data_IF_588448995809
#
_entry.id   IF_588448995809
#
_cell.length_a   1.000
_cell.length_b   1.000
_cell.length_c   1.000
_cell.angle_alpha   90.00
_cell.angle_beta   90.00
_cell.angle_gamma   90.00
#
_symmetry.space_group_name_H-M   'P 1'
#
loop_
_entity.id
_entity.type
_entity.pdbx_description
1 polymer ?
#
# COMPACT_ATOMS: atom_id res chain seq x y z
N UNK A 1 -55.02 23.22 -13.87
CA UNK A 1 -55.22 21.58 -14.53
C UNK A 1 -53.98 20.77 -13.87
N UNK A 2 -52.65 21.36 -13.53
CA UNK A 2 -51.80 20.30 -12.71
C UNK A 2 -51.97 20.09 -11.39
N UNK A 3 -53.08 20.58 -10.96
CA UNK A 3 -53.55 19.49 -9.31
C UNK A 3 -54.38 18.35 -9.31
N UNK A 4 -54.80 18.31 -10.69
CA UNK A 4 -55.90 17.00 -10.60
C UNK A 4 -55.03 15.87 -11.10
N UNK A 5 -53.83 16.09 -12.02
CA UNK A 5 -53.11 15.46 -12.76
C UNK A 5 -52.35 14.64 -11.49
N UNK A 6 -51.85 15.37 -10.49
CA UNK A 6 -51.08 15.12 -9.26
C UNK A 6 -52.03 13.79 -8.33
N UNK A 7 -53.16 14.21 -8.13
CA UNK A 7 -54.31 13.31 -7.13
C UNK A 7 -54.70 12.39 -7.79
N UNK A 8 -55.18 12.37 -9.53
CA UNK A 8 -54.59 11.03 -10.17
C UNK A 8 -53.74 10.14 -10.07
N UNK A 9 -52.53 10.71 -10.17
CA UNK A 9 -51.30 9.94 -9.91
C UNK A 9 -51.52 9.18 -8.81
N UNK A 10 -51.25 10.13 -7.65
CA UNK A 10 -51.50 9.73 -6.15
C UNK A 10 -52.78 8.50 -6.03
N UNK A 11 -53.60 8.49 -6.47
CA UNK A 11 -54.59 7.59 -6.37
C UNK A 11 -54.65 6.42 -6.92
N UNK A 12 -54.16 6.06 -8.23
CA UNK A 12 -53.91 5.15 -9.14
C UNK A 12 -52.24 4.38 -8.59
N UNK A 13 -51.26 5.04 -7.98
CA UNK A 13 -50.54 4.58 -7.03
C UNK A 13 -51.15 3.84 -5.71
N UNK A 14 -51.94 4.44 -5.35
CA UNK A 14 -52.29 3.51 -4.20
C UNK A 14 -53.45 2.38 -4.44
N UNK A 15 -54.32 2.58 -5.71
CA UNK A 15 -54.96 1.58 -6.22
C UNK A 15 -54.17 0.32 -6.54
N UNK A 16 -53.06 0.51 -7.09
CA UNK A 16 -52.14 -0.76 -7.44
C UNK A 16 -51.36 -0.93 -6.20
N UNK A 17 -51.10 -0.81 -5.20
CA UNK A 17 -50.73 -1.09 -4.01
C UNK A 17 -51.88 -1.89 -3.15
N UNK A 18 -53.11 -1.63 -3.28
CA UNK A 18 -54.35 -2.54 -2.44
C UNK A 18 -54.25 -3.40 -2.98
N UNK A 19 -54.27 -4.00 -4.95
CA UNK A 19 -54.16 -5.05 -5.55
C UNK A 19 -53.29 -6.35 -5.62
N UNK A 20 -51.75 -5.59 -4.41
CA UNK A 20 -50.44 -6.50 -4.65
C UNK A 20 -50.91 -7.03 -2.86
N UNK A 21 -51.97 -6.81 -2.25
CA UNK A 21 -52.55 -7.36 -0.62
C UNK A 21 -53.82 -8.34 -0.73
N UNK A 22 -53.78 -8.66 -1.87
CA UNK A 22 -55.10 -10.02 -1.75
C UNK A 22 -54.89 -11.45 -2.31
N UNK A 23 -54.07 -11.92 -2.15
CA UNK A 23 -53.60 -13.05 -3.09
C UNK A 23 -54.22 -13.76 -1.33
N UNK A 24 -54.91 -14.77 -1.66
CA UNK A 24 -55.90 -15.70 -0.70
C UNK A 24 -54.78 -17.20 -1.17
N UNK A 25 -54.13 -17.25 -0.34
CA UNK A 25 -53.37 -18.30 -0.78
C UNK A 25 -53.56 -19.24 0.38
N UNK A 26 -54.76 -20.53 -0.12
CA UNK A 26 -55.48 -21.64 1.08
C UNK A 26 -53.42 -22.04 0.91
N UNK A 27 -52.98 -22.15 1.76
CA UNK A 27 -51.91 -22.99 2.46
C UNK A 27 -52.33 -24.52 2.63
N UNK A 28 -52.43 -25.25 1.23
CA UNK A 28 -52.55 -26.73 1.76
C UNK A 28 -51.58 -27.23 2.11
N UNK A 29 -51.39 -28.06 3.38
CA UNK A 29 -50.06 -28.22 3.66
C UNK A 29 -49.70 -30.05 3.07
N UNK A 30 -48.51 -29.35 1.84
CA UNK A 30 -48.08 -30.17 2.01
C UNK A 30 -47.15 -29.84 0.83
N UNK A 31 -45.90 -29.71 1.07
CA UNK A 31 -44.89 -29.63 0.51
C UNK A 31 -43.90 -29.83 1.36
N UNK A 32 -42.48 -30.35 1.47
CA UNK A 32 -41.64 -30.96 2.55
C UNK A 32 -40.80 -29.41 3.13
N UNK A 33 -40.82 -29.09 3.80
CA UNK A 33 -39.55 -28.44 5.08
C UNK A 33 -38.61 -29.22 4.58
N UNK A 34 -37.29 -28.82 3.47
CA UNK A 34 -35.97 -29.57 2.95
C UNK A 34 -35.33 -29.71 4.79
N UNK A 35 -35.55 -30.74 5.14
CA UNK A 35 -35.04 -30.80 6.75
C UNK A 35 -33.71 -31.64 6.51
N UNK A 36 -32.92 -30.56 6.17
CA UNK A 36 -31.33 -31.13 6.21
C UNK A 36 -30.81 -32.38 7.35
N UNK A 37 -30.35 -32.93 6.70
CA UNK A 37 -29.76 -34.67 7.79
C UNK A 37 -29.19 -34.40 8.52
N UNK A 38 -29.62 -35.13 9.88
CA UNK A 38 -29.14 -34.10 11.24
C UNK A 38 -27.29 -34.48 11.32
N UNK A 39 -26.66 -35.17 10.34
CA UNK A 39 -25.38 -35.45 10.17
C UNK A 39 -24.55 -34.19 9.37
N UNK A 40 -24.67 -33.72 8.80
CA UNK A 40 -24.82 -32.45 7.68
C UNK A 40 -25.38 -31.08 8.28
N UNK A 41 -26.36 -31.06 8.97
CA UNK A 41 -26.65 -29.88 10.04
C UNK A 41 -25.60 -29.67 11.48
N UNK A 42 -25.10 -30.79 12.39
CA UNK A 42 -24.17 -30.75 13.21
C UNK A 42 -22.74 -29.99 11.96
N UNK A 43 -22.44 -30.85 10.77
CA UNK A 43 -20.84 -30.28 10.18
C UNK A 43 -21.14 -28.76 9.70
N UNK A 44 -22.53 -28.06 9.23
CA UNK A 44 -22.69 -26.93 8.80
C UNK A 44 -22.45 -25.78 10.44
N UNK A 45 -23.11 -26.61 11.92
CA UNK A 45 -23.06 -25.88 12.75
C UNK A 45 -21.61 -25.68 13.38
N UNK A 46 -21.01 -26.57 13.53
CA UNK A 46 -19.25 -26.76 13.19
C UNK A 46 -18.46 -26.16 12.45
N UNK A 47 -18.33 -25.56 11.38
CA UNK A 47 -17.71 -25.37 10.21
C UNK A 47 -18.83 -23.98 10.53
N UNK A 48 -19.61 -23.04 10.95
CA UNK A 48 -19.98 -22.02 10.85
C UNK A 48 -19.36 -21.66 12.56
N UNK A 49 -19.79 -22.33 13.47
CA UNK A 49 -18.66 -21.84 14.50
C UNK A 49 -17.03 -21.82 14.27
N UNK A 50 -16.47 -22.53 13.81
CA UNK A 50 -15.15 -22.21 13.75
C UNK A 50 -14.88 -21.12 12.87
N UNK A 51 -15.63 -20.76 11.66
CA UNK A 51 -15.83 -19.55 11.11
C UNK A 51 -16.39 -18.22 11.75
N UNK A 52 -16.80 -17.95 12.62
CA UNK A 52 -16.85 -17.12 14.05
C UNK A 52 -15.74 -17.28 14.58
N UNK A 53 -14.90 -18.00 15.27
CA UNK A 53 -13.99 -17.94 16.00
C UNK A 53 -12.61 -17.38 15.10
N UNK A 54 -12.64 -18.07 13.99
CA UNK A 54 -11.46 -17.43 13.02
C UNK A 54 -11.61 -15.78 12.33
N UNK A 55 -12.52 -15.79 12.62
CA UNK A 55 -13.09 -14.20 12.45
C UNK A 55 -12.87 -13.66 13.41
N UNK A 56 -13.21 -13.31 14.58
CA UNK A 56 -13.13 -13.00 15.73
C UNK A 56 -11.84 -13.04 16.12
N UNK A 57 -10.99 -13.74 15.51
CA UNK A 57 -9.62 -13.92 15.73
C UNK A 57 -8.46 -12.92 14.73
N UNK A 58 -8.61 -12.71 13.75
CA UNK A 58 -8.71 -12.12 12.50
C UNK A 58 -8.88 -10.31 13.15
N UNK A 59 -9.98 -10.23 13.73
CA UNK A 59 -10.57 -8.89 13.92
C UNK A 59 -9.77 -8.57 14.79
N UNK A 60 -9.47 -8.94 15.84
CA UNK A 60 -9.21 -8.51 17.24
C UNK A 60 -7.34 -8.35 17.35
N UNK A 61 -7.13 -9.15 16.37
CA UNK A 61 -5.50 -9.16 15.98
C UNK A 61 -5.25 -8.28 14.57
N UNK A 62 -6.01 -7.34 14.25
CA UNK A 62 -5.89 -6.40 12.90
C UNK A 62 -4.87 -5.45 13.49
N UNK A 63 -4.69 -4.72 14.59
CA UNK A 63 -3.96 -4.13 15.05
C UNK A 63 -3.13 -3.98 16.48
N UNK A 64 -1.72 -4.10 16.12
CA UNK A 64 -0.83 -4.39 15.40
C UNK A 64 -1.25 -5.69 14.41
N UNK A 65 -0.80 -6.20 13.58
CA UNK A 65 -1.40 -6.98 13.00
C UNK A 65 -0.47 -8.33 13.41
N UNK A 66 -0.70 -9.66 14.27
CA UNK A 66 -0.87 -10.98 14.86
C UNK A 66 -1.51 -11.87 14.10
N UNK A 67 -1.79 -11.54 12.88
CA UNK A 67 -2.90 -12.84 12.52
C UNK A 67 -2.80 -14.62 12.56
N UNK A 68 -1.12 -14.42 11.64
CA UNK A 68 -0.26 -15.74 11.42
C UNK A 68 -0.03 -16.19 12.26
N UNK A 69 0.21 -15.35 14.18
CA UNK A 69 1.19 -15.81 15.16
C UNK A 69 -0.09 -16.44 15.52
N UNK A 70 -1.33 -15.83 15.61
CA UNK A 70 -2.12 -16.09 16.85
C UNK A 70 -3.70 -16.54 16.44
N UNK A 71 -3.46 -16.11 15.16
CA UNK A 71 -4.94 -17.50 14.30
C UNK A 71 -4.79 -18.35 13.47
N UNK A 72 -3.31 -19.29 13.58
CA UNK A 72 -3.19 -20.01 12.75
C UNK A 72 -3.88 -21.38 13.18
N UNK A 73 -4.87 -21.55 14.80
CA UNK A 73 -5.37 -23.30 15.17
C UNK A 73 -6.60 -22.72 14.53
N UNK A 74 -7.22 -21.54 14.67
CA UNK A 74 -8.67 -21.33 14.20
C UNK A 74 -8.89 -21.54 11.96
N UNK A 75 -7.73 -21.07 11.58
CA UNK A 75 -7.50 -21.46 10.43
C UNK A 75 -7.74 -22.93 9.83
N UNK A 76 -6.79 -23.97 10.63
CA UNK A 76 -6.48 -25.01 10.48
C UNK A 76 -8.09 -26.08 10.82
N UNK A 77 -8.44 -25.20 11.94
CA UNK A 77 -10.27 -25.79 12.34
C UNK A 77 -10.81 -25.88 11.11
N UNK A 78 -10.97 -24.35 10.50
CA UNK A 78 -12.31 -23.84 9.14
C UNK A 78 -11.80 -25.19 8.17
N UNK A 79 -10.13 -24.71 7.98
CA UNK A 79 -10.37 -26.13 6.98
C UNK A 79 -10.53 -27.58 7.22
N UNK A 80 -10.29 -27.98 8.38
CA UNK A 80 -10.58 -29.29 8.87
C UNK A 80 -12.35 -29.51 8.60
N UNK A 81 -12.76 -28.81 9.04
CA UNK A 81 -14.42 -28.63 9.01
C UNK A 81 -14.88 -28.78 7.71
N UNK A 82 -14.37 -27.46 6.62
CA UNK A 82 -14.44 -27.94 5.71
C UNK A 82 -14.16 -28.65 4.65
N UNK A 83 -13.01 -29.59 4.92
CA UNK A 83 -12.66 -30.78 4.07
C UNK A 83 -13.78 -32.10 5.25
N UNK A 84 -13.53 -32.16 5.90
CA UNK A 84 -15.37 -33.16 6.56
C UNK A 84 -16.31 -32.86 5.42
N UNK A 85 -17.09 -31.89 5.44
CA UNK A 85 -18.24 -31.57 4.59
C UNK A 85 -17.39 -31.88 3.09
N UNK A 86 -16.63 -32.02 2.41
CA UNK A 86 -16.12 -32.05 1.18
C UNK A 86 -16.13 -33.46 1.00
N UNK A 87 -15.62 -34.47 2.12
CA UNK A 87 -15.34 -36.00 2.05
C UNK A 87 -16.50 -36.77 2.76
N UNK A 88 -17.47 -35.91 3.34
CA UNK A 88 -18.65 -36.90 4.00
C UNK A 88 -19.64 -37.78 2.44
N UNK A 89 -19.27 -38.64 1.85
CA UNK A 89 -19.93 -39.76 1.40
C UNK A 89 -20.27 -40.47 3.14
N UNK A 90 -21.72 -40.26 3.17
CA UNK A 90 -22.23 -41.02 4.60
C UNK A 90 -22.30 -42.32 4.03
N UNK A 91 -21.94 -43.23 4.19
CA UNK A 91 -21.87 -44.65 3.42
C UNK A 91 -23.44 -45.40 4.17
N UNK A 92 -24.25 -44.67 4.76
CA UNK A 92 -25.01 -44.79 5.50
C UNK A 92 -26.77 -44.19 4.92
N UNK A 93 -26.31 -43.22 4.51
CA UNK A 93 -26.74 -42.40 3.59
C UNK A 93 -26.80 -42.04 2.45
N UNK A 94 -27.88 -41.56 1.27
CA UNK A 94 -28.00 -41.77 0.20
C UNK A 94 -27.28 -39.90 0.07
N UNK A 95 -27.56 -39.05 1.27
CA UNK A 95 -27.11 -37.64 0.79
C UNK A 95 -25.24 -37.31 1.01
N UNK A 96 -25.10 -36.97 -0.11
CA UNK A 96 -23.71 -36.14 -0.31
C UNK A 96 -24.03 -34.69 0.36
N UNK A 97 -23.64 -34.60 1.87
CA UNK A 97 -23.67 -33.36 2.18
C UNK A 97 -22.46 -31.87 1.29
N UNK A 98 -21.62 -32.65 0.41
CA UNK A 98 -20.89 -31.45 -0.36
C UNK A 98 -22.17 -31.12 -1.29
N UNK A 99 -23.25 -31.75 -1.95
CA UNK A 99 -23.89 -31.70 -3.02
C UNK A 99 -25.00 -30.65 -2.40
N UNK A 100 -25.96 -30.73 -1.30
CA UNK A 100 -26.60 -30.08 -0.46
C UNK A 100 -25.99 -28.33 0.18
N UNK A 101 -24.84 -28.74 0.85
CA UNK A 101 -24.11 -27.51 1.24
C UNK A 101 -23.65 -26.53 0.89
N UNK A 102 -22.45 -26.97 -0.48
CA UNK A 102 -21.93 -25.84 -1.62
C UNK A 102 -22.36 -25.64 -2.60
N UNK A 103 -23.84 -26.49 -3.12
CA UNK A 103 -23.90 -26.86 -4.92
C UNK A 103 -25.48 -26.16 -4.93
N UNK A 104 -26.12 -25.92 -3.97
CA UNK A 104 -28.01 -25.79 -4.26
C UNK A 104 -28.06 -24.41 -4.48
N UNK A 105 -27.41 -22.95 -4.06
CA UNK A 105 -28.01 -21.57 -3.88
C UNK A 105 -26.71 -21.17 -4.38
N UNK A 106 -27.65 -20.09 -5.31
CA UNK A 106 -26.51 -19.17 -6.42
C UNK A 106 -25.96 -18.30 -5.49
N UNK A 107 -25.53 -18.18 -4.03
CA UNK A 107 -25.01 -17.46 -3.12
C UNK A 107 -23.74 -18.35 -2.20
N UNK A 108 -24.29 -19.83 -2.19
CA UNK A 108 -22.93 -20.50 -2.07
C UNK A 108 -22.06 -19.93 -0.38
N UNK A 109 -23.39 -19.63 0.65
CA UNK A 109 -22.64 -19.03 1.39
C UNK A 109 -21.29 -19.81 2.24
N UNK A 110 -21.64 -21.00 2.18
CA UNK A 110 -20.14 -22.10 2.78
C UNK A 110 -19.07 -21.69 2.18
N UNK A 111 -19.48 -22.43 0.67
CA UNK A 111 -18.11 -21.92 -0.63
C UNK A 111 -17.68 -20.33 0.07
N UNK A 112 -18.41 -19.60 -0.43
CA UNK A 112 -17.80 -18.11 -0.08
C UNK A 112 -17.22 -17.99 1.51
N UNK A 113 -17.64 -18.51 2.85
CA UNK A 113 -17.13 -18.15 3.57
C UNK A 113 -15.81 -18.94 3.95
N UNK A 114 -15.54 -19.92 3.42
CA UNK A 114 -14.26 -20.79 3.47
C UNK A 114 -13.59 -20.04 2.76
N UNK A 115 -13.92 -19.54 1.35
CA UNK A 115 -12.91 -18.69 0.54
C UNK A 115 -12.56 -17.29 1.29
N UNK A 116 -13.74 -16.39 1.76
CA UNK A 116 -13.62 -15.46 2.67
C UNK A 116 -12.17 -15.81 3.81
N UNK A 117 -11.85 -17.19 4.58
CA UNK A 117 -10.92 -17.17 5.61
C UNK A 117 -9.71 -17.80 4.27
N UNK A 118 -9.68 -18.68 3.04
CA UNK A 118 -8.79 -18.78 2.54
C UNK A 118 -7.91 -17.41 2.19
N UNK A 119 -8.81 -16.50 1.46
CA UNK A 119 -7.95 -15.13 1.11
C UNK A 119 -7.27 -14.68 2.51
N UNK A 120 -8.41 -13.88 3.37
CA UNK A 120 -7.62 -13.52 4.50
C UNK A 120 -6.16 -14.08 4.79
N UNK A 121 -6.10 -15.88 4.94
CA UNK A 121 -4.60 -15.75 5.48
C UNK A 121 -3.72 -15.93 4.19
N UNK A 122 -4.23 -16.09 2.48
CA UNK A 122 -3.26 -15.97 1.55
C UNK A 122 -2.98 -14.68 1.55
N UNK A 123 -3.55 -13.50 1.29
CA UNK A 123 -3.41 -12.29 1.61
C UNK A 123 -2.10 -11.39 2.49
N UNK A 124 -2.47 -12.53 4.16
CA UNK A 124 -1.75 -12.22 4.80
C UNK A 124 -0.16 -12.79 4.79
N UNK A 125 -0.05 -13.61 3.95
CA UNK A 125 1.25 -14.18 2.99
C UNK A 125 1.32 -15.62 4.41
N UNK A 126 0.74 -15.56 5.13
CA UNK A 126 1.02 -16.72 6.91
C UNK A 126 1.89 -17.94 6.35
N UNK A 127 2.10 -18.81 5.45
CA UNK A 127 2.70 -19.75 4.59
C UNK A 127 3.96 -19.24 4.75
N UNK A 128 4.53 -17.65 4.74
CA UNK A 128 5.77 -17.35 4.63
C UNK A 128 6.23 -17.21 5.94
N UNK A 129 5.80 -17.48 7.21
CA UNK A 129 6.47 -16.92 8.45
C UNK A 129 6.16 -18.35 9.21
N UNK A 130 5.62 -19.40 9.10
CA UNK A 130 4.88 -20.57 9.65
C UNK A 130 5.68 -21.46 9.47
N UNK A 131 5.94 -22.68 9.90
CA UNK A 131 6.60 -24.32 9.65
C UNK A 131 5.51 -24.96 10.48
N UNK A 132 4.37 -24.96 9.75
CA UNK A 132 3.17 -25.87 10.14
C UNK A 132 2.55 -24.74 11.18
N UNK A 133 2.58 -24.74 12.72
CA UNK A 133 1.86 -23.90 13.62
C UNK A 133 2.63 -22.96 14.16
N UNK A 134 3.67 -23.36 13.52
CA UNK A 134 4.58 -22.18 14.66
C UNK A 134 6.11 -21.80 13.61
N UNK A 135 6.39 -20.02 14.26
CA UNK A 135 7.19 -19.41 13.26
C UNK A 135 8.56 -20.16 12.94
N UNK A 136 9.20 -20.06 12.10
CA UNK A 136 10.14 -20.17 11.09
C UNK A 136 11.46 -19.40 12.15
N UNK A 137 12.79 -20.07 11.58
CA UNK A 137 13.68 -19.46 12.30
C UNK A 137 14.12 -18.18 11.54
N UNK A 138 13.31 -17.59 10.37
CA UNK A 138 13.56 -16.40 10.19
C UNK A 138 13.07 -14.76 10.94
N UNK A 139 11.75 -15.64 11.05
CA UNK A 139 10.41 -14.71 11.20
C UNK A 139 10.10 -15.08 12.72
N UNK A 140 11.05 -16.10 13.74
CA UNK A 140 11.63 -15.68 14.80
C UNK A 140 12.73 -15.12 15.02
N UNK A 141 13.67 -14.84 14.75
CA UNK A 141 14.93 -14.13 14.40
C UNK A 141 14.74 -12.15 14.35
N UNK A 142 13.24 -11.89 13.18
CA UNK A 142 12.76 -10.79 13.50
C UNK A 142 11.76 -10.68 14.73
N UNK A 143 11.42 -10.84 15.02
CA UNK A 143 9.82 -11.10 16.19
C UNK A 143 10.85 -10.76 17.72
N UNK A 144 12.02 -11.61 17.58
CA UNK A 144 12.60 -11.26 18.95
C UNK A 144 13.46 -10.44 19.00
N UNK A 145 13.83 -9.76 17.93
CA UNK A 145 14.49 -8.22 18.09
C UNK A 145 13.99 -6.93 17.95
N UNK A 146 12.89 -7.37 17.77
CA UNK A 146 11.55 -6.78 17.77
C UNK A 146 11.23 -6.30 19.44
N UNK A 147 10.92 -7.19 20.33
CA UNK A 147 11.13 -7.67 21.46
C UNK A 147 11.88 -7.02 22.05
N UNK A 148 13.20 -7.43 21.71
CA UNK A 148 14.60 -6.67 22.61
C UNK A 148 14.61 -5.02 22.41
N UNK A 149 14.05 -4.70 21.42
CA UNK A 149 13.78 -2.76 20.73
C UNK A 149 12.75 -2.46 21.77
N UNK A 150 11.68 -3.35 21.75
CA UNK A 150 10.18 -2.87 22.63
C UNK A 150 10.49 -2.86 24.06
N UNK A 151 11.40 -4.01 24.95
CA UNK A 151 12.17 -3.56 25.83
C UNK A 151 12.43 -2.78 26.29
N UNK A 152 13.83 -2.28 25.48
CA UNK A 152 14.44 -0.92 25.71
C UNK A 152 13.93 0.18 25.63
N UNK A 153 12.49 0.63 24.19
CA UNK A 153 12.53 1.70 24.38
C UNK A 153 11.26 1.81 25.74
N UNK A 154 10.23 0.88 26.55
CA UNK A 154 9.68 0.48 27.34
C UNK A 154 10.44 1.16 28.72
N UNK A 155 11.74 0.47 29.05
CA UNK A 155 12.40 1.37 29.99
C UNK A 155 12.48 2.56 29.90
N UNK A 156 12.18 3.23 29.15
CA UNK A 156 12.89 5.19 28.89
C UNK A 156 11.30 5.51 29.35
N UNK A 157 9.99 5.10 28.39
CA UNK A 157 9.20 6.16 29.06
C UNK A 157 8.09 5.25 30.30
N UNK A 158 8.35 4.14 31.02
CA UNK A 158 8.00 4.04 32.20
C UNK A 158 8.84 4.97 33.46
N UNK A 159 10.02 5.84 32.73
CA UNK A 159 10.58 6.63 34.03
C UNK A 159 10.31 7.90 34.30
N UNK A 160 9.15 8.40 33.43
CA UNK A 160 8.65 9.61 33.59
C UNK A 160 9.20 10.73 33.32
N UNK A 161 10.86 11.11 32.93
CA UNK A 161 10.97 11.84 32.38
C UNK A 161 12.02 11.44 30.78
N UNK A 162 10.94 11.60 29.75
CA UNK A 162 11.10 11.39 28.50
C UNK A 162 12.08 12.54 27.84
N UNK A 163 13.14 11.69 27.90
CA UNK A 163 14.54 12.42 27.52
C UNK A 163 14.62 11.39 26.42
N UNK A 164 13.55 12.29 25.34
CA UNK A 164 14.04 11.27 24.05
C UNK A 164 15.43 11.49 23.28
N UNK A 165 16.31 12.24 23.48
CA UNK A 165 18.03 12.34 23.22
C UNK A 165 18.13 10.91 24.09
N UNK A 166 18.14 10.58 25.13
CA UNK A 166 18.55 9.10 25.51
C UNK A 166 17.96 8.01 25.33
N UNK A 167 16.80 8.17 24.98
CA UNK A 167 16.17 6.59 24.19
C UNK A 167 16.77 6.42 22.68
N UNK A 168 17.06 7.38 21.64
CA UNK A 168 17.68 7.25 20.69
C UNK A 168 18.82 6.70 20.63
N UNK A 169 19.45 7.26 21.74
CA UNK A 169 21.07 6.88 21.85
C UNK A 169 20.92 5.22 22.10
N UNK A 170 20.53 5.15 23.48
CA UNK A 170 20.50 4.34 23.94
C UNK A 170 19.59 2.58 22.82
N UNK A 171 18.91 3.13 22.87
CA UNK A 171 18.24 1.76 21.76
C UNK A 171 18.28 2.00 20.58
N UNK A 172 19.57 2.61 19.85
CA UNK A 172 19.90 2.72 18.54
C UNK A 172 20.52 1.58 18.06
N UNK A 173 21.09 0.62 18.64
CA UNK A 173 21.93 -0.32 18.47
C UNK A 173 20.57 -1.97 17.82
N UNK A 174 19.61 -1.66 18.76
CA UNK A 174 18.68 -2.36 18.90
C UNK A 174 17.93 -2.45 17.75
N UNK A 175 17.40 -0.63 17.38
CA UNK A 175 16.76 -0.22 16.04
C UNK A 175 17.81 -1.15 15.06
N UNK A 176 18.90 -0.53 14.78
CA UNK A 176 19.67 -1.10 13.83
C UNK A 176 19.47 -2.29 13.47
N UNK A 177 19.80 -3.62 14.46
CA UNK A 177 19.88 -4.99 14.40
C UNK A 177 18.82 -5.55 13.91
N UNK A 178 17.56 -4.65 14.44
CA UNK A 178 16.13 -5.42 13.68
C UNK A 178 16.04 -5.28 12.17
N UNK A 179 16.53 -3.68 11.99
CA UNK A 179 16.41 -3.48 10.49
C UNK A 179 17.02 -4.11 9.61
N UNK A 180 18.98 -4.31 10.01
CA UNK A 180 19.86 -4.87 9.35
C UNK A 180 19.05 -6.61 9.25
N UNK A 181 18.49 -7.33 10.20
CA UNK A 181 18.48 -8.59 10.16
C UNK A 181 16.90 -8.63 9.35
N UNK A 182 16.11 -7.70 9.27
CA UNK A 182 14.86 -7.81 8.05
C UNK A 182 15.60 -7.32 6.60
N UNK A 183 16.01 -6.87 6.51
CA UNK A 183 16.72 -5.87 4.77
C UNK A 183 17.95 -7.39 4.59
N UNK A 184 18.38 -8.04 5.17
CA UNK A 184 19.42 -9.19 5.15
C UNK A 184 18.21 -10.28 4.71
N UNK A 185 17.10 -10.39 5.19
CA UNK A 185 16.60 -11.64 5.10
C UNK A 185 15.18 -11.19 4.10
N UNK A 186 15.23 -9.95 3.63
CA UNK A 186 14.18 -9.14 2.97
C UNK A 186 14.57 -9.90 1.36
N UNK A 187 14.29 -10.87 0.85
CA UNK A 187 14.45 -11.09 -0.45
C UNK A 187 12.70 -10.68 -0.96
N UNK A 188 12.50 -10.45 -1.99
CA UNK A 188 10.80 -10.51 -2.58
C UNK A 188 10.23 -11.35 -2.23
N UNK A 189 8.62 -10.86 -1.66
CA UNK A 189 7.99 -11.52 -0.95
C UNK A 189 8.51 -13.16 0.33
N UNK A 190 9.51 -12.94 1.33
CA UNK A 190 9.31 -13.82 2.03
C UNK A 190 9.35 -14.21 3.43
N UNK A 191 8.23 -12.52 3.66
CA UNK A 191 7.55 -12.36 5.38
C UNK A 191 6.18 -12.19 5.27
N UNK A 192 5.75 -12.58 5.85
CA UNK A 192 3.86 -12.29 6.25
C UNK A 192 3.91 -11.09 6.94
N UNK A 193 2.62 -10.88 6.73
CA UNK A 193 1.97 -9.70 7.33
C UNK A 193 2.32 -8.94 8.50
N UNK A 194 2.57 -9.65 9.76
CA UNK A 194 2.65 -9.47 10.95
C UNK A 194 4.27 -9.08 11.11
N UNK A 195 5.06 -9.60 10.09
CA UNK A 195 6.58 -9.18 10.24
C UNK A 195 6.38 -7.54 9.55
N UNK A 196 5.94 -7.58 7.99
CA UNK A 196 5.81 -6.11 7.75
C UNK A 196 4.87 -5.19 8.05
N UNK A 197 3.96 -5.33 9.42
CA UNK A 197 3.33 -4.70 10.30
C UNK A 197 4.42 -4.24 11.03
N UNK A 198 4.93 -4.76 11.72
CA UNK A 198 5.75 -4.58 13.20
C UNK A 198 7.22 -3.91 12.49
N UNK A 199 7.54 -3.85 11.13
CA UNK A 199 8.50 -3.47 10.66
C UNK A 199 8.43 -1.70 10.49
N UNK A 200 7.15 -1.94 10.33
CA UNK A 200 6.34 -0.79 9.11
C UNK A 200 6.01 0.19 10.33
N UNK A 201 5.43 -0.40 11.53
CA UNK A 201 4.89 0.25 12.63
C UNK A 201 6.08 1.15 13.57
N UNK A 202 7.41 0.17 13.72
CA UNK A 202 8.98 0.42 14.25
C UNK A 202 9.43 1.37 13.76
N UNK A 203 9.49 1.51 12.34
CA UNK A 203 9.82 2.69 11.26
C UNK A 203 9.09 3.79 11.85
N UNK A 204 7.87 3.65 11.89
CA UNK A 204 7.17 4.95 11.38
C UNK A 204 7.19 5.61 13.28
N UNK A 205 7.18 4.68 14.22
CA UNK A 205 7.38 4.87 15.68
C UNK A 205 8.92 5.53 16.27
N UNK A 206 10.00 5.18 15.36
CA UNK A 206 11.39 5.78 15.74
C UNK A 206 11.28 6.69 14.70
N UNK A 207 10.70 7.19 13.74
CA UNK A 207 10.98 8.24 12.90
C UNK A 207 9.93 9.48 13.56
N UNK A 208 9.08 9.22 13.57
CA UNK A 208 7.54 10.63 13.64
C UNK A 208 7.91 10.45 15.37
N UNK A 209 7.39 9.59 16.20
CA UNK A 209 7.29 9.57 17.30
C UNK A 209 8.03 9.66 18.19
N UNK A 210 9.14 9.26 18.27
CA UNK A 210 10.39 9.32 19.24
C UNK A 210 11.26 10.30 18.38
N UNK A 211 10.97 10.37 17.27
CA UNK A 211 11.93 11.86 16.76
C UNK A 211 13.33 11.01 16.23
N UNK A 212 13.37 9.69 16.39
CA UNK A 212 15.22 8.97 15.95
C UNK A 212 15.78 9.45 14.30
N UNK A 213 15.44 10.46 13.93
CA UNK A 213 16.01 10.87 12.91
C UNK A 213 17.55 10.67 12.53
N UNK A 214 17.96 9.99 11.74
CA UNK A 214 19.33 10.16 11.88
C UNK A 214 19.69 11.47 10.84
N UNK A 215 19.79 12.36 11.05
CA UNK A 215 20.03 13.86 10.19
C UNK A 215 21.45 13.20 9.52
N UNK A 216 21.28 13.00 8.37
CA UNK A 216 22.88 12.27 7.44
C UNK A 216 23.56 14.07 6.64
N UNK A 217 23.67 15.35 7.88
CA UNK A 217 24.35 16.46 6.94
C UNK A 217 25.48 16.49 6.06
N UNK A 218 25.92 15.49 6.31
CA UNK A 218 26.99 15.22 5.08
C UNK A 218 26.93 14.88 3.71
N UNK A 219 25.08 14.49 3.35
CA UNK A 219 24.82 14.19 1.89
C UNK A 219 24.31 15.40 1.70
N UNK A 220 23.50 16.28 2.32
CA UNK A 220 22.87 17.11 2.08
C UNK A 220 23.42 18.50 1.50
N UNK A 221 24.70 18.68 2.24
CA UNK A 221 25.50 19.37 2.70
C UNK A 221 26.73 19.14 0.73
N UNK A 222 26.72 17.91 0.20
CA UNK A 222 26.84 17.29 -1.06
C UNK A 222 26.23 18.24 -2.33
N UNK A 223 24.92 17.90 -1.38
CA UNK A 223 23.78 18.10 -2.86
C UNK A 223 23.86 19.29 -3.30
N UNK A 224 23.75 20.19 -1.79
CA UNK A 224 23.83 22.24 -2.27
C UNK A 224 25.05 22.49 -3.03
N UNK A 225 26.47 22.11 -2.50
CA UNK A 225 27.30 22.12 -3.08
C UNK A 225 27.42 22.10 -4.63
N UNK A 226 27.05 20.76 -5.39
CA UNK A 226 26.87 20.46 -6.35
C UNK A 226 25.94 21.74 -7.51
N UNK A 227 24.81 21.40 -6.73
CA UNK A 227 23.68 22.21 -7.36
C UNK A 227 23.59 23.78 -7.26
N UNK A 228 24.95 24.20 -6.37
CA UNK A 228 25.62 25.27 -6.77
C UNK A 228 26.58 25.97 -7.86
N UNK A 229 27.30 24.67 -7.67
CA UNK A 229 28.04 24.84 -8.80
C UNK A 229 27.46 24.45 -10.23
N UNK A 230 26.61 23.48 -10.46
CA UNK A 230 25.35 23.80 -11.83
C UNK A 230 24.96 24.93 -11.78
N UNK A 231 24.74 25.57 -11.14
CA UNK A 231 23.71 27.17 -11.22
C UNK A 231 25.01 28.12 -11.69
N UNK A 232 26.09 27.81 -11.02
CA UNK A 232 27.11 29.09 -11.40
C UNK A 232 27.82 28.60 -13.04
N UNK A 233 27.50 27.60 -13.43
CA UNK A 233 28.73 27.19 -14.85
C UNK A 233 27.62 28.29 -15.79
N UNK A 234 26.77 28.52 -15.81
CA UNK A 234 26.15 28.88 -17.29
C UNK A 234 26.29 30.65 -16.87
N UNK A 235 26.35 31.29 -15.69
CA UNK A 235 27.09 32.80 -15.31
C UNK A 235 28.27 32.64 -15.81
N UNK A 236 29.32 31.77 -15.82
CA UNK A 236 30.72 31.85 -15.68
C UNK A 236 31.08 31.48 -17.32
N UNK A 237 29.66 30.84 -17.94
CA UNK A 237 29.99 30.69 -19.48
C UNK A 237 29.85 32.17 -19.94
N UNK A 238 28.81 32.99 -19.95
CA UNK A 238 28.28 34.27 -20.08
C UNK A 238 29.29 34.90 -19.98
N UNK A 239 29.38 35.22 -18.88
CA UNK A 239 30.88 35.70 -18.62
C UNK A 239 32.11 35.87 -19.24
N UNK A 240 33.07 34.66 -19.61
CA UNK A 240 34.38 34.30 -19.89
C UNK A 240 33.88 34.46 -21.41
N UNK A 241 32.82 34.93 -22.14
CA UNK A 241 32.18 34.52 -23.40
C UNK A 241 32.29 36.51 -23.49
N UNK A 242 32.03 37.11 -22.97
CA UNK A 242 31.44 38.51 -22.61
C UNK A 242 33.30 39.39 -22.69
N UNK A 243 34.13 38.79 -21.15
CA UNK A 243 35.39 39.32 -21.90
C UNK A 243 35.89 39.14 -22.77
N UNK A 244 35.86 37.75 -23.41
CA UNK A 244 36.48 37.60 -24.61
C UNK A 244 36.33 38.26 -26.05
N UNK A 245 34.90 38.20 -25.67
CA UNK A 245 34.04 38.79 -26.82
C UNK A 245 35.17 40.91 -27.16
N UNK A 246 34.47 41.35 -25.94
CA UNK A 246 35.31 42.58 -25.54
C UNK A 246 36.87 42.76 -26.72
N UNK A 247 37.58 42.18 -26.04
CA UNK A 247 39.11 41.84 -26.91
C UNK A 247 39.10 42.00 -28.02
N UNK A 248 38.05 41.10 -28.68
CA UNK A 248 38.24 40.98 -30.13
C UNK A 248 37.26 42.06 -30.72
N UNK A 249 36.44 42.71 -30.36
CA UNK A 249 35.58 44.16 -30.38
C UNK A 249 36.94 45.26 -30.93
N UNK A 250 37.57 45.47 -29.97
CA UNK A 250 38.70 46.23 -30.35
C UNK A 250 39.79 45.62 -31.57
N UNK A 251 39.79 44.82 -32.31
CA UNK A 251 40.87 44.45 -32.81
C UNK A 251 39.39 44.21 -34.28
N UNK A 252 38.69 45.59 -34.29
CA UNK A 252 37.91 45.77 -35.70
C UNK A 252 39.40 46.65 -36.29
N UNK A 253 39.91 45.52 -37.61
CA UNK A 253 40.77 46.37 -38.55
C UNK A 253 39.78 47.00 -39.31
N UNK A 254 40.20 48.73 -39.26
CA UNK A 254 39.53 49.62 -39.99
C UNK A 254 39.12 49.07 -41.39
N UNK A 255 38.27 48.73 -42.10
CA UNK A 255 37.76 48.60 -43.40
C UNK A 255 38.49 49.94 -44.30
N UNK A 256 39.70 50.14 -44.78
CA UNK A 256 39.79 51.08 -45.65
C UNK A 256 39.87 51.01 -46.93
N UNK A 257 39.58 49.61 -47.11
CA UNK A 257 39.26 48.82 -48.75
C UNK A 257 38.51 50.00 -49.78
N UNK A 258 37.41 50.46 -48.82
CA UNK A 258 36.25 51.40 -49.82
C UNK A 258 37.02 52.86 -49.98
N UNK A 259 37.76 53.51 -49.60
CA UNK A 259 38.35 55.14 -49.40
C UNK A 259 39.29 54.90 -50.85
N UNK A 260 40.15 54.03 -50.99
CA UNK A 260 41.42 53.73 -51.97
C UNK A 260 40.51 54.04 -53.37
N UNK A 261 38.88 53.48 -53.61
CA UNK A 261 38.22 53.30 -54.86
C UNK A 261 37.87 54.75 -55.49
N UNK A 262 37.54 55.63 -54.36
CA UNK A 262 36.95 57.00 -54.84
C UNK A 262 37.85 58.52 -54.92
N UNK A 263 38.76 57.67 -54.89
CA UNK A 263 40.21 59.07 -54.94
C UNK A 263 41.30 58.81 -55.93
N UNK A 264 41.15 57.62 -56.68
CA UNK A 264 41.78 57.62 -57.57
C UNK A 264 41.39 58.04 -58.96
N UNK A 265 40.10 58.23 -58.93
CA UNK A 265 38.46 58.95 -60.28
C UNK A 265 38.21 60.21 -60.12
N UNK A 266 38.97 60.66 -59.58
CA UNK A 266 39.08 62.17 -58.96
C UNK A 266 40.12 63.38 -59.45
N UNK A 267 41.22 62.96 -59.54
CA UNK A 267 42.46 63.46 -60.08
C UNK A 267 42.41 63.69 -61.65
N UNK A 268 41.78 64.38 -62.37
CA UNK A 268 41.70 64.51 -63.71
C UNK A 268 40.98 65.80 -64.08
N UNK A 269 41.01 66.82 -64.31
CA UNK A 269 40.72 68.32 -64.55
C UNK A 269 41.42 69.14 -63.17
N UNK A 270 41.53 70.31 -63.30
CA UNK A 270 42.43 71.10 -64.86
C UNK A 270 43.55 72.35 -64.19
N UNK A 271 44.23 72.37 -64.41
CA UNK A 271 45.20 73.83 -63.90
C UNK A 271 45.04 74.91 -65.43
N UNK A 272 44.35 75.60 -64.68
CA UNK A 272 44.76 76.87 -65.87
C UNK A 272 45.94 78.27 -65.68
N UNK A 273 46.38 78.94 -66.29
CA UNK A 273 47.45 79.63 -66.21
C UNK A 273 47.26 80.68 -65.46
N UNK A 274 47.67 81.70 -64.63
CA UNK A 274 47.96 82.91 -64.32
C UNK A 274 48.95 83.65 -64.68
N UNK A 275 48.82 84.89 -65.19
CA UNK A 275 50.22 85.80 -66.06
C UNK A 275 50.62 87.03 -65.84
N UNK A 276 51.88 86.92 -65.70
CA UNK A 276 53.07 88.14 -66.03
C UNK A 276 54.23 87.51 -66.53
#
# INVERSE_FOLDING_TARGET
MAKIVHFLYTYLFYLNARQSLASNVSISSTMSIDVLPDGCQNLLQSFANETARFTLCVVTNARPITVCEKCVNEFNQVFKRYEEIQKLHNNDSEVDCRAVLTNIDRLQVVYASYNYVLDMWEKASCKLCLNGTVFNDKTRGVMIRGDNLDKCISKHINNTKLSNTSLCADCKQYYVNLTNYYNKHKNDNTFCMDVVDLINNTQSDWSLKWKCHESNYESEWVLLVISFIVLLLPILFYFINWLISQKRSNVLLSQNRWHQRFTSNAASTSGYVVIS
#
